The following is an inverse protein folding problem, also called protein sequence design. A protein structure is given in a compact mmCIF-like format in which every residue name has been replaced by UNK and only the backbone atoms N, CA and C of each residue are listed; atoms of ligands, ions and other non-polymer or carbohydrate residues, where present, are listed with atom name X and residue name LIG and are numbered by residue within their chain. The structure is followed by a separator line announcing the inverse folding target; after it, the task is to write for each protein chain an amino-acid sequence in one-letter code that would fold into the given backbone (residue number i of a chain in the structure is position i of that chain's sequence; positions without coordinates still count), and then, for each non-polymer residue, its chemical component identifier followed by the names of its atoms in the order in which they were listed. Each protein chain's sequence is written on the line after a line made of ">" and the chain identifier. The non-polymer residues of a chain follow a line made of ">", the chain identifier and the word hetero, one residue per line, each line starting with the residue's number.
data_IF_871423136103
#
_entry.id   IF_871423136103
#
_cell.length_a   1.000
_cell.length_b   1.000
_cell.length_c   1.000
_cell.angle_alpha   90.00
_cell.angle_beta   90.00
_cell.angle_gamma   90.00
#
_symmetry.space_group_name_H-M   'P 1'
#
loop_
_entity.id
_entity.type
_entity.pdbx_description
1 polymer ?
#
# COMPACT_ATOMS: atom_id res chain seq x y z
N UNK A 1 -1.98 -12.40 2.79
CA UNK A 1 -3.23 -12.03 2.98
C UNK A 1 -3.85 -11.44 1.11
N UNK A 2 -5.37 -11.20 1.44
CA UNK A 2 -5.73 -11.02 0.12
C UNK A 2 -6.57 -9.17 0.77
N UNK A 3 -7.06 -8.98 -0.19
CA UNK A 3 -7.16 -7.30 -0.14
C UNK A 3 -8.58 -7.67 -1.59
N UNK A 4 -9.41 -7.24 -1.19
CA UNK A 4 -10.47 -6.68 -2.36
C UNK A 4 -10.17 -5.01 -2.44
N UNK A 5 -10.30 -5.15 -3.63
CA UNK A 5 -10.43 -3.59 -4.37
C UNK A 5 -11.95 -3.80 -4.50
N UNK A 6 -11.49 -1.84 -5.28
CA UNK A 6 -12.94 -1.06 -5.03
C UNK A 6 -14.29 -2.17 -5.93
N UNK A 7 -13.41 -2.66 -7.26
CA UNK A 7 -14.31 -3.25 -8.08
C UNK A 7 -14.59 -4.84 -7.92
N UNK A 8 -14.63 -4.96 -6.31
CA UNK A 8 -15.01 -6.03 -5.89
C UNK A 8 -13.85 -7.11 -5.93
N UNK A 9 -12.68 -7.39 -6.55
CA UNK A 9 -11.90 -8.22 -7.59
C UNK A 9 -10.82 -8.49 -6.19
N UNK A 10 -10.74 -9.57 -5.89
CA UNK A 10 -9.59 -9.95 -4.60
C UNK A 10 -7.87 -9.86 -5.94
N UNK A 11 -7.13 -9.50 -5.03
CA UNK A 11 -5.63 -9.58 -5.13
C UNK A 11 -5.03 -10.03 -4.23
N UNK A 12 -3.67 -10.18 -4.05
CA UNK A 12 -2.59 -10.26 -3.08
C UNK A 12 -2.34 -9.06 -2.48
N UNK A 13 -2.22 -9.42 -1.25
CA UNK A 13 -1.42 -8.01 -0.45
C UNK A 13 -0.35 -7.59 -1.33
N UNK A 14 0.37 -6.35 -1.65
CA UNK A 14 1.07 -5.67 -1.86
C UNK A 14 1.71 -4.88 -1.03
N UNK A 15 2.64 -4.90 0.15
CA UNK A 15 3.30 -3.91 0.85
C UNK A 15 3.96 -2.85 -0.17
N UNK A 16 4.93 -3.51 -0.64
CA UNK A 16 5.15 -2.68 -2.06
C UNK A 16 4.29 -1.40 -2.76
N UNK A 17 3.25 -2.06 -3.10
CA UNK A 17 2.13 -1.23 -3.80
C UNK A 17 1.76 -0.30 -2.88
N UNK A 18 1.61 0.22 -1.40
CA UNK A 18 1.03 0.87 -0.51
C UNK A 18 2.59 2.03 -0.49
N UNK A 19 3.62 1.27 -0.22
CA UNK A 19 4.69 2.10 -0.51
C UNK A 19 5.16 2.96 -2.08
N UNK A 20 4.56 2.52 -3.00
CA UNK A 20 4.41 3.32 -4.14
C UNK A 20 3.39 4.49 -3.92
N UNK A 21 2.53 3.86 -3.95
CA UNK A 21 1.27 4.62 -3.47
C UNK A 21 1.44 6.35 -2.36
N UNK A 22 2.10 5.95 -1.35
CA UNK A 22 2.75 7.13 -0.18
C UNK A 22 3.44 7.56 -0.99
N UNK A 23 4.44 7.58 -1.94
CA UNK A 23 5.31 7.84 -2.40
C UNK A 23 5.19 9.59 -2.97
N UNK A 24 3.78 8.23 -4.43
CA UNK A 24 3.23 8.82 -5.44
C UNK A 24 2.51 10.25 -4.88
N UNK A 25 2.17 10.30 -3.71
CA UNK A 25 0.76 10.97 -2.98
C UNK A 25 1.95 11.98 -2.61
N UNK A 26 3.38 12.11 -2.18
CA UNK A 26 3.93 12.96 -2.00
C UNK A 26 4.41 12.99 -0.22
N UNK A 27 4.25 11.89 0.20
CA UNK A 27 4.84 11.32 0.85
C UNK A 27 6.33 11.37 1.32
N UNK A 28 7.31 11.41 2.56
CA UNK A 28 8.23 10.94 2.78
C UNK A 28 8.47 9.43 2.76
N UNK A 29 9.85 8.90 2.65
CA UNK A 29 10.53 7.77 2.63
C UNK A 29 10.30 6.25 3.45
N UNK A 30 10.47 7.48 4.73
CA UNK A 30 10.12 7.06 6.50
C UNK A 30 8.52 6.87 6.36
N UNK A 31 7.48 7.70 6.21
CA UNK A 31 6.31 7.72 6.63
C UNK A 31 5.87 6.48 5.56
N UNK A 32 5.86 6.30 4.63
CA UNK A 32 5.64 5.87 3.29
C UNK A 32 5.83 4.18 4.22
N UNK A 33 7.24 3.43 4.27
CA UNK A 33 7.48 2.74 4.92
C UNK A 33 6.58 2.16 6.54
N UNK A 34 6.94 2.70 6.68
CA UNK A 34 5.86 2.96 8.75
C UNK A 34 4.44 2.22 7.75
N UNK A 35 3.51 3.34 6.94
CA UNK A 35 2.47 3.00 6.70
C UNK A 35 2.28 1.80 6.26
N UNK A 36 3.49 1.03 5.07
CA UNK A 36 3.51 -0.37 4.39
C UNK A 36 3.53 -1.64 5.73
N UNK A 37 4.25 -0.95 6.70
CA UNK A 37 4.22 -2.33 7.99
C UNK A 37 3.06 -2.18 8.63
N UNK A 38 2.78 -1.35 9.02
CA UNK A 38 1.40 -1.12 9.96
C UNK A 38 0.18 -1.48 8.98
N UNK A 39 0.08 -1.92 7.63
CA UNK A 39 -1.03 -2.62 7.29
C UNK A 39 -0.83 -3.70 6.75
#
# INVERSE_FOLDING_TARGET
>A
MWVTKVSGKKEKFQKEKIRKTCLRAGANSKFAKEVAEKV
#
